data_IF_630613979497
#
_entry.id   IF_630613979497
#
_cell.length_a   1.000
_cell.length_b   1.000
_cell.length_c   1.000
_cell.angle_alpha   90.00
_cell.angle_beta   90.00
_cell.angle_gamma   90.00
#
_symmetry.space_group_name_H-M   'P 1'
#
loop_
_entity.id
_entity.type
_entity.pdbx_description
1 polymer ?
#
# COMPACT_ATOMS: atom_id res chain seq x y z
N UNK A 1 23.52 20.90 -4.40
CA UNK A 1 24.06 20.19 -3.12
C UNK A 1 25.05 19.20 -3.79
N UNK A 2 25.93 18.31 -3.67
CA UNK A 2 26.77 17.03 -4.17
C UNK A 2 25.74 16.20 -4.58
N UNK A 3 25.39 14.99 -5.59
CA UNK A 3 24.52 14.02 -5.41
C UNK A 3 24.57 12.78 -3.74
N UNK A 4 25.65 13.06 -3.65
CA UNK A 4 26.09 12.19 -2.35
C UNK A 4 25.74 13.11 -1.09
N UNK A 5 25.42 14.32 -0.80
CA UNK A 5 24.83 14.98 -0.27
C UNK A 5 23.39 15.07 -0.28
N UNK A 6 22.97 14.61 -1.12
CA UNK A 6 21.13 14.66 -1.49
C UNK A 6 20.84 13.38 -0.97
N UNK A 7 21.56 12.46 -1.36
CA UNK A 7 21.13 10.73 -1.31
C UNK A 7 21.20 11.06 0.63
N UNK A 8 22.41 11.44 1.40
CA UNK A 8 22.38 11.34 2.77
C UNK A 8 20.86 12.06 3.24
N UNK A 9 20.67 13.49 2.86
CA UNK A 9 19.34 14.08 3.27
C UNK A 9 18.61 13.34 2.72
N UNK A 10 18.38 12.67 1.99
CA UNK A 10 17.02 11.84 1.77
C UNK A 10 17.11 10.45 2.72
N UNK A 11 18.25 9.55 3.23
CA UNK A 11 18.51 8.46 3.99
C UNK A 11 17.81 9.13 5.09
N UNK A 12 18.42 10.43 5.67
CA UNK A 12 18.39 10.74 7.23
C UNK A 12 16.74 10.84 7.37
N UNK A 13 15.86 11.64 6.20
CA UNK A 13 14.82 11.64 6.34
C UNK A 13 13.65 10.49 6.33
N UNK A 14 14.16 9.83 5.76
CA UNK A 14 13.88 8.12 5.44
C UNK A 14 13.92 7.27 6.96
N UNK A 15 14.93 7.50 7.41
CA UNK A 15 15.03 6.89 8.70
C UNK A 15 14.24 7.37 9.58
N UNK A 16 14.27 8.64 9.77
CA UNK A 16 13.21 9.66 10.50
C UNK A 16 11.90 9.22 10.50
N UNK A 17 11.26 9.00 9.29
CA UNK A 17 10.19 8.69 8.78
C UNK A 17 9.70 7.01 9.04
N UNK A 18 10.16 6.14 9.29
CA UNK A 18 10.72 4.76 9.52
C UNK A 18 10.81 4.05 10.54
N UNK A 19 11.69 5.04 11.42
CA UNK A 19 12.59 4.64 12.68
C UNK A 19 13.43 3.38 12.27
N UNK A 20 13.66 3.26 11.14
CA UNK A 20 14.90 2.15 10.24
C UNK A 20 15.82 2.94 10.27
N UNK A 21 17.13 2.57 10.51
CA UNK A 21 18.39 2.83 10.91
C UNK A 21 18.83 2.31 9.21
N UNK A 22 19.18 1.39 8.88
CA UNK A 22 19.71 0.82 7.81
C UNK A 22 18.61 0.98 6.70
N UNK A 23 18.62 1.91 5.63
CA UNK A 23 18.15 2.37 4.33
C UNK A 23 19.01 3.06 3.04
N UNK A 24 18.40 2.14 2.21
CA UNK A 24 19.27 2.86 0.61
C UNK A 24 18.00 2.94 -0.13
N UNK A 25 18.58 3.42 -1.09
CA UNK A 25 17.58 4.23 -2.21
C UNK A 25 17.77 3.76 -3.58
N UNK A 26 16.58 2.84 -3.97
CA UNK A 26 16.59 1.81 -4.92
C UNK A 26 15.92 2.35 -6.20
N UNK A 27 16.21 1.95 -7.38
CA UNK A 27 16.07 2.37 -8.55
C UNK A 27 14.10 2.39 -8.96
N UNK A 28 13.53 1.31 -7.95
CA UNK A 28 12.30 1.72 -8.31
C UNK A 28 11.74 0.83 -6.72
N UNK A 29 10.37 0.26 -7.10
CA UNK A 29 9.76 -0.41 -5.61
C UNK A 29 9.69 -1.52 -5.36
N UNK A 30 9.17 -2.36 -6.88
CA UNK A 30 9.83 -3.41 -7.57
C UNK A 30 11.01 -3.76 -7.46
N UNK A 31 11.89 -3.13 -7.40
CA UNK A 31 13.80 -3.74 -7.03
C UNK A 31 13.62 -3.37 -5.21
N UNK A 32 12.84 -2.74 -4.68
CA UNK A 32 12.60 -3.13 -3.37
C UNK A 32 12.08 -4.29 -2.79
N UNK A 33 10.94 -4.76 -3.66
CA UNK A 33 10.48 -5.90 -2.97
C UNK A 33 11.21 -7.46 -3.13
N UNK A 34 11.77 -6.97 -4.36
CA UNK A 34 13.10 -8.38 -5.13
C UNK A 34 14.21 -8.12 -4.09
N UNK A 35 14.31 -6.79 -3.46
CA UNK A 35 15.46 -7.39 -2.76
C UNK A 35 15.44 -7.93 -1.84
N UNK A 36 14.32 -7.63 -0.94
CA UNK A 36 13.83 -8.29 0.53
C UNK A 36 13.58 -9.83 0.04
N UNK A 37 12.72 -9.67 -0.59
CA UNK A 37 12.06 -11.43 -1.07
C UNK A 37 12.97 -12.29 -1.24
N UNK A 38 14.50 -12.09 -1.94
CA UNK A 38 16.11 -12.83 -2.33
C UNK A 38 15.98 -13.53 -0.90
N UNK A 39 16.01 -12.62 0.27
CA UNK A 39 16.44 -13.60 1.24
C UNK A 39 15.51 -14.80 2.03
N UNK A 40 14.35 -15.23 1.50
CA UNK A 40 13.26 -16.01 1.66
C UNK A 40 12.91 -16.94 0.67
N UNK A 41 12.92 -18.46 0.91
CA UNK A 41 12.54 -18.96 -0.75
C UNK A 41 10.79 -19.08 -0.52
N UNK A 42 9.91 -18.83 0.80
CA UNK A 42 8.61 -19.37 0.46
C UNK A 42 8.59 -18.13 1.33
N UNK A 43 7.27 -16.98 0.85
CA UNK A 43 6.51 -16.18 1.73
C UNK A 43 5.07 -15.97 1.47
N UNK A 44 4.52 -15.45 2.37
CA UNK A 44 2.85 -15.58 2.67
C UNK A 44 2.39 -14.09 2.14
N UNK A 45 1.57 -13.93 1.19
CA UNK A 45 0.60 -12.77 0.96
C UNK A 45 -0.21 -12.82 0.95
N UNK A 46 -0.73 -11.22 0.70
CA UNK A 46 -2.56 -11.36 0.96
C UNK A 46 -3.17 -11.92 -0.13
N UNK A 47 -4.12 -12.79 -0.22
CA UNK A 47 -5.03 -12.42 -1.30
C UNK A 47 -5.22 -11.39 -2.22
N UNK A 48 -5.67 -9.91 -1.53
CA UNK A 48 -6.00 -9.03 -2.15
C UNK A 48 -5.45 -7.58 -1.53
N UNK A 49 -5.40 -6.72 -2.00
CA UNK A 49 -5.18 -5.28 -1.18
C UNK A 49 -3.89 -5.55 -1.21
N UNK A 50 -3.18 -6.80 -1.96
CA UNK A 50 -1.19 -6.04 -2.32
C UNK A 50 -0.99 -5.63 -3.54
N UNK A 51 0.46 -5.75 -4.18
CA UNK A 51 0.81 -5.21 -5.18
C UNK A 51 0.86 -6.32 -6.64
N UNK A 52 0.74 -6.19 -7.79
CA UNK A 52 0.95 -7.22 -8.54
C UNK A 52 2.14 -8.17 -8.58
N UNK A 53 3.43 -7.32 -8.54
CA UNK A 53 4.81 -8.28 -8.10
C UNK A 53 4.73 -9.36 -6.96
N UNK A 54 3.84 -9.03 -6.09
CA UNK A 54 3.70 -10.02 -4.85
C UNK A 54 3.74 -11.29 -5.47
N UNK A 55 2.93 -12.03 -6.63
CA UNK A 55 2.50 -12.78 -6.88
C UNK A 55 3.53 -13.57 -8.40
N UNK A 56 4.55 -12.48 -8.24
CA UNK A 56 5.36 -12.82 -9.70
C UNK A 56 6.72 -12.92 -8.96
N UNK A 57 7.20 -12.12 -8.19
CA UNK A 57 8.70 -12.14 -7.52
C UNK A 57 9.51 -12.98 -6.62
N UNK A 58 8.39 -13.61 -5.58
CA UNK A 58 8.82 -14.81 -5.11
C UNK A 58 9.24 -15.90 -5.84
N UNK A 59 9.72 -16.73 -5.45
CA UNK A 59 9.99 -18.58 -5.45
C UNK A 59 8.88 -19.22 -5.33
N UNK A 60 8.12 -19.06 -4.56
CA UNK A 60 6.94 -19.54 -3.68
C UNK A 60 6.20 -18.78 -2.96
N UNK A 61 5.16 -18.71 -3.13
CA UNK A 61 4.44 -17.97 -1.99
C UNK A 61 2.72 -19.22 -1.96
N UNK A 62 2.53 -18.45 -0.22
CA UNK A 62 0.49 -18.77 -0.42
C UNK A 62 0.13 -17.72 -0.10
N UNK A 63 -0.95 -17.95 -0.21
CA UNK A 63 -2.01 -16.77 -0.31
C UNK A 63 -2.88 -16.64 1.32
N UNK A 64 -3.18 -15.65 2.28
CA UNK A 64 -3.49 -15.42 3.18
C UNK A 64 -4.77 -14.41 2.91
N UNK A 65 -6.17 -15.12 3.89
CA UNK A 65 -7.50 -14.40 3.38
C UNK A 65 -7.58 -13.46 4.02
N UNK A 66 -8.45 -12.28 3.29
CA UNK A 66 -8.43 -11.10 3.67
C UNK A 66 -10.06 -10.47 3.86
N UNK A 67 -10.19 -9.87 5.01
CA UNK A 67 -11.59 -9.42 4.80
C UNK A 67 -11.44 -7.94 4.55
N UNK A 68 -12.13 -7.47 2.87
CA UNK A 68 -11.88 -5.98 2.38
C UNK A 68 -10.72 -5.93 2.55
N UNK A 69 -9.36 -6.07 2.27
CA UNK A 69 -7.82 -6.14 1.85
C UNK A 69 -7.66 -5.84 3.40
N UNK A 70 -8.04 -6.21 4.12
CA UNK A 70 -7.48 -6.18 5.55
C UNK A 70 -7.08 -7.89 5.98
N UNK A 71 -5.96 -7.72 6.35
CA UNK A 71 -5.50 -9.59 7.11
C UNK A 71 -6.47 -10.17 7.64
N UNK A 72 -6.97 -11.34 7.37
CA UNK A 72 -7.63 -11.95 8.58
C UNK A 72 -6.59 -12.58 8.99
N UNK A 73 -6.34 -12.71 11.08
CA UNK A 73 -5.62 -13.04 11.73
C UNK A 73 -5.14 -14.75 11.96
N UNK A 74 -6.72 -15.15 11.77
CA UNK A 74 -7.14 -16.81 12.30
C UNK A 74 -6.62 -17.16 10.70
N UNK A 75 -7.01 -16.92 9.71
CA UNK A 75 -6.30 -17.55 8.37
C UNK A 75 -4.30 -17.39 8.28
N UNK A 76 -3.88 -16.43 8.77
CA UNK A 76 -2.62 -16.36 8.86
C UNK A 76 -1.86 -16.74 10.25
N UNK A 77 -2.64 -17.38 11.48
CA UNK A 77 -2.30 -18.38 12.17
C UNK A 77 -2.31 -19.64 11.94
N UNK A 78 -3.65 -19.86 10.80
CA UNK A 78 -3.16 -21.10 10.38
C UNK A 78 -2.21 -21.69 9.56
N UNK A 79 -1.87 -20.93 8.56
CA UNK A 79 -0.90 -20.42 7.51
C UNK A 79 0.44 -20.61 8.13
N UNK A 80 0.99 -20.30 9.19
CA UNK A 80 1.85 -19.99 10.38
C UNK A 80 2.43 -21.36 10.58
N UNK A 81 1.31 -22.24 11.58
CA UNK A 81 1.60 -23.08 12.49
C UNK A 81 1.85 -24.38 11.32
N UNK A 82 2.10 -24.22 10.02
CA UNK A 82 2.63 -25.18 9.15
C UNK A 82 3.96 -24.98 8.93
N UNK A 83 4.82 -24.15 9.67
CA UNK A 83 6.04 -23.67 9.77
C UNK A 83 6.52 -23.89 8.26
N UNK A 84 6.44 -23.74 7.33
CA UNK A 84 6.55 -23.75 5.91
C UNK A 84 7.14 -22.01 5.27
N UNK A 85 6.61 -21.13 5.80
CA UNK A 85 6.58 -19.65 5.19
C UNK A 85 8.44 -19.16 6.21
N UNK A 86 8.92 -18.63 5.44
CA UNK A 86 10.27 -17.44 6.00
C UNK A 86 9.57 -16.03 6.59
N UNK A 87 9.01 -15.73 5.31
CA UNK A 87 8.48 -14.25 5.25
C UNK A 87 6.64 -13.87 5.33
N UNK A 88 6.29 -13.19 5.83
CA UNK A 88 5.16 -12.45 5.49
C UNK A 88 5.30 -11.54 5.05
N UNK A 89 4.82 -10.93 3.36
CA UNK A 89 4.57 -9.23 2.89
C UNK A 89 3.25 -9.11 2.45
N UNK A 90 3.31 -7.83 2.97
CA UNK A 90 1.97 -7.51 2.84
C UNK A 90 2.14 -5.77 2.58
N UNK A 91 1.03 -5.30 2.42
CA UNK A 91 0.72 -3.47 2.15
C UNK A 91 0.09 -2.96 3.51
N UNK A 92 0.97 -2.11 3.78
CA UNK A 92 -0.55 -1.38 4.55
C UNK A 92 -0.29 0.46 3.93
N UNK A 93 -1.75 0.81 4.34
CA UNK A 93 -2.57 0.24 4.38
C UNK A 93 -2.72 -0.76 3.19
N UNK A 94 -3.92 -1.81 3.46
CA UNK A 94 -3.98 -2.78 2.38
C UNK A 94 -4.76 -2.36 1.33
N UNK A 95 -4.45 -2.34 -0.26
CA UNK A 95 -5.23 -1.66 -1.25
C UNK A 95 -5.19 -0.25 -1.36
N UNK A 96 -4.26 0.38 0.00
CA UNK A 96 -4.10 1.87 0.00
C UNK A 96 -5.58 2.59 0.66
N UNK A 97 -6.33 1.68 1.26
CA UNK A 97 -7.85 1.97 2.17
C UNK A 97 -7.56 1.27 3.50
N UNK A 98 -7.43 -0.07 3.35
CA UNK A 98 -7.51 -0.59 4.79
C UNK A 98 -6.30 -0.99 5.53
N UNK A 99 -6.20 0.14 6.80
CA UNK A 99 -5.53 -0.35 7.71
C UNK A 99 -4.82 -1.52 8.10
N UNK A 100 -4.17 -1.92 8.56
CA UNK A 100 -3.42 -3.48 8.76
C UNK A 100 -3.60 -3.60 10.60
N UNK A 101 -3.58 -4.41 11.23
CA UNK A 101 -3.18 -4.77 12.37
C UNK A 101 -1.63 -5.06 13.01
N UNK A 102 -0.90 -3.88 12.18
CA UNK A 102 0.43 -4.47 12.63
C UNK A 102 1.09 -5.21 12.96
N UNK A 103 0.71 -4.18 14.69
CA UNK A 103 1.05 -5.10 15.82
C UNK A 103 1.38 -6.44 16.33
N UNK A 104 -0.18 -6.70 15.77
CA UNK A 104 -0.36 -8.54 16.17
C UNK A 104 -0.31 -9.11 15.61
N UNK A 105 -0.12 -8.85 13.91
CA UNK A 105 0.35 -9.40 12.61
C UNK A 105 2.23 -9.80 13.39
N UNK A 106 2.82 -9.06 13.14
CA UNK A 106 4.11 -9.10 13.98
C UNK A 106 4.81 -9.88 15.15
N UNK A 107 4.03 -9.99 15.91
CA UNK A 107 4.00 -10.58 17.08
C UNK A 107 3.69 -11.98 16.66
N UNK A 108 2.82 -12.39 16.39
CA UNK A 108 2.31 -13.63 15.43
C UNK A 108 3.32 -14.06 14.83
N UNK A 109 3.30 -13.42 13.67
CA UNK A 109 5.06 -13.89 12.70
C UNK A 109 5.69 -13.92 13.34
N UNK A 110 6.37 -13.50 14.32
CA UNK A 110 7.70 -14.05 15.20
C UNK A 110 7.64 -14.93 15.86
N UNK A 111 6.35 -15.11 16.52
CA UNK A 111 5.80 -16.57 17.24
C UNK A 111 6.39 -17.63 16.69
N UNK A 112 6.39 -17.68 15.28
CA UNK A 112 6.39 -18.62 14.24
C UNK A 112 7.90 -18.40 13.60
N UNK A 113 8.79 -17.31 14.09
CA UNK A 113 10.07 -17.49 13.32
C UNK A 113 9.66 -17.30 11.50
N UNK A 114 8.80 -16.43 11.21
CA UNK A 114 8.20 -15.36 10.11
C UNK A 114 8.74 -14.12 10.34
N UNK A 115 9.59 -13.54 9.19
CA UNK A 115 9.80 -12.45 8.89
C UNK A 115 8.96 -11.56 8.31
N UNK A 116 8.78 -10.05 9.10
CA UNK A 116 7.27 -9.55 8.24
C UNK A 116 8.57 -8.24 7.18
N UNK A 117 7.65 -8.32 6.00
CA UNK A 117 7.83 -7.29 5.43
C UNK A 117 6.74 -6.36 5.16
N UNK A 118 6.93 -5.14 5.28
CA UNK A 118 5.35 -4.29 4.70
C UNK A 118 6.27 -2.89 4.01
N UNK A 119 5.53 -3.40 2.96
CA UNK A 119 5.21 -1.66 1.86
C UNK A 119 4.31 -0.80 2.16
N UNK A 120 5.22 0.15 2.50
CA UNK A 120 4.27 1.07 3.15
C UNK A 120 4.16 2.68 1.98
N UNK A 121 4.55 2.22 0.97
CA UNK A 121 3.97 3.20 -0.83
C UNK A 121 2.72 3.86 -0.09
N UNK A 122 2.18 3.33 0.39
CA UNK A 122 0.37 4.17 0.90
C UNK A 122 0.89 4.71 2.19
N UNK A 123 1.73 4.82 3.44
CA UNK A 123 1.39 5.38 4.13
C UNK A 123 2.83 5.99 4.86
N UNK A 124 3.79 5.97 4.01
CA UNK A 124 5.22 6.95 4.20
C UNK A 124 4.62 7.93 4.82
N UNK A 125 5.01 8.70 5.67
CA UNK A 125 4.86 9.97 6.21
C UNK A 125 3.55 10.07 7.46
N UNK A 126 3.10 8.35 8.23
CA UNK A 126 2.61 8.31 8.46
C UNK A 126 2.75 7.47 10.02
N UNK A 127 1.92 6.65 10.91
CA UNK A 127 2.25 6.15 11.68
C UNK A 127 2.07 4.44 11.26
N UNK A 128 1.93 4.58 9.96
CA UNK A 128 1.82 3.16 9.40
C UNK A 128 2.68 2.65 8.52
N UNK A 129 3.50 3.74 8.48
CA UNK A 129 4.79 3.87 7.79
C UNK A 129 6.05 3.03 8.67
N UNK A 130 5.80 3.42 10.05
CA UNK A 130 6.84 3.03 11.28
C UNK A 130 7.01 1.75 10.78
N UNK A 131 8.57 1.13 11.20
CA UNK A 131 9.31 -0.20 11.34
C UNK A 131 9.18 -0.73 12.21
N UNK A 132 8.34 -0.06 13.31
CA UNK A 132 7.87 -0.90 14.66
C UNK A 132 7.80 -2.61 14.65
N UNK A 133 7.19 -2.51 13.56
CA UNK A 133 6.26 -4.23 13.48
C UNK A 133 6.97 -4.37 11.94
N UNK A 134 8.05 -4.36 11.62
CA UNK A 134 8.67 -4.64 10.08
C UNK A 134 9.50 -5.05 10.60
N UNK A 135 10.40 -6.20 9.60
CA UNK A 135 11.95 -6.65 9.75
C UNK A 135 12.23 -5.97 8.84
N UNK A 136 11.72 -5.34 7.94
CA UNK A 136 11.93 -5.16 6.21
C UNK A 136 10.73 -3.90 6.04
N UNK A 137 11.01 -2.63 5.90
CA UNK A 137 10.41 -1.91 4.90
C UNK A 137 10.38 -2.32 3.47
N UNK A 138 9.23 -1.97 2.29
CA UNK A 138 9.99 -1.31 0.97
C UNK A 138 8.94 -0.27 0.48
N UNK A 139 9.42 0.36 -0.33
CA UNK A 139 8.62 1.68 -0.53
C UNK A 139 8.85 1.72 -1.92
N UNK A 140 7.86 2.49 -2.86
CA UNK A 140 7.78 3.31 -4.29
C UNK A 140 7.75 4.40 -4.23
N UNK A 141 8.68 5.39 -4.83
CA UNK A 141 8.53 6.94 -5.23
C UNK A 141 8.12 6.71 -6.20
N UNK A 142 7.40 5.42 -6.92
CA UNK A 142 6.68 6.01 -8.22
C UNK A 142 5.48 6.93 -8.52
N UNK A 143 5.30 6.86 -9.57
CA UNK A 143 3.68 7.93 -10.30
C UNK A 143 2.33 7.70 -9.06
N UNK A 144 2.08 8.05 -8.56
CA UNK A 144 1.05 8.25 -8.04
C UNK A 144 1.06 7.68 -6.63
N UNK A 145 1.79 7.42 -6.09
CA UNK A 145 2.26 7.50 -4.60
C UNK A 145 2.63 8.67 -4.00
N UNK A 146 2.65 8.51 -2.38
CA UNK A 146 2.16 9.40 -1.60
C UNK A 146 3.84 10.37 -1.81
N UNK A 147 4.95 9.96 -2.26
CA UNK A 147 6.28 10.81 -2.45
C UNK A 147 6.17 11.44 -4.13
N UNK A 148 5.62 10.31 -5.16
CA UNK A 148 5.35 10.86 -6.35
C UNK A 148 6.66 11.52 -6.94
N UNK A 149 7.50 10.75 -7.37
CA UNK A 149 8.63 11.26 -8.02
C UNK A 149 9.35 10.60 -9.23
N UNK A 150 7.82 9.81 -9.73
CA UNK A 150 7.83 9.05 -11.32
C UNK A 150 8.10 7.61 -11.24
N UNK A 151 9.65 7.75 -10.26
CA UNK A 151 10.21 6.33 -10.04
C UNK A 151 11.35 6.61 -8.61
N UNK A 152 12.07 5.44 -8.70
CA UNK A 152 12.32 5.25 -7.75
C UNK A 152 11.87 4.82 -6.50
N UNK A 153 12.31 4.43 -5.33
CA UNK A 153 11.92 3.71 -3.88
C UNK A 153 13.25 3.56 -2.90
N UNK A 154 12.86 2.75 -1.81
CA UNK A 154 13.73 2.64 -0.75
C UNK A 154 13.14 1.14 -0.19
N UNK A 155 14.74 0.48 0.60
CA UNK A 155 14.17 -0.54 1.51
C UNK A 155 15.01 -0.33 2.46
N UNK A 156 14.47 -0.62 3.96
CA UNK A 156 15.36 -0.36 4.92
C UNK A 156 14.81 -1.53 6.26
N UNK A 157 15.89 -1.65 7.09
CA UNK A 157 15.57 -2.71 8.09
C UNK A 157 16.10 -2.16 9.53
N UNK A 158 15.13 -2.87 10.41
CA UNK A 158 16.25 -2.24 12.23
C UNK A 158 17.89 -3.44 12.68
N UNK A 159 17.66 -4.62 11.71
CA UNK A 159 18.89 -5.43 12.10
C UNK A 159 19.68 -4.71 10.92
N UNK A 160 20.81 -4.62 11.42
CA UNK A 160 22.29 -4.47 10.12
C UNK A 160 22.35 -5.90 9.54
N UNK A 161 22.47 -6.70 10.31
CA UNK A 161 23.11 -7.95 9.86
C UNK A 161 21.79 -8.28 8.72
N UNK A 162 20.37 -8.14 8.94
CA UNK A 162 19.42 -8.65 8.05
C UNK A 162 20.09 -8.04 6.95
N UNK A 163 19.95 -6.52 6.83
CA UNK A 163 20.04 -5.36 6.09
C UNK A 163 21.44 -5.62 5.03
N UNK A 164 22.75 -5.71 5.46
CA UNK A 164 23.84 -6.43 4.76
C UNK A 164 23.90 -7.68 3.76
N UNK A 165 22.73 -8.38 3.86
CA UNK A 165 22.62 -9.72 3.25
C UNK A 165 21.49 -8.83 1.55
N UNK A 166 21.12 -7.95 1.81
CA UNK A 166 20.25 -7.68 0.73
C UNK A 166 21.78 -7.41 -0.56
N UNK A 167 21.56 -7.59 -1.49
CA UNK A 167 21.30 -7.75 -2.92
C UNK A 167 20.85 -6.32 -3.65
N UNK A 168 21.21 -5.00 -3.50
CA UNK A 168 20.76 -3.83 -3.71
C UNK A 168 21.16 -3.43 -5.10
N UNK A 169 20.07 -2.74 -5.63
CA UNK A 169 20.45 -1.78 -7.05
C UNK A 169 19.90 -0.53 -6.63
N UNK A 170 21.01 -0.17 -6.04
CA UNK A 170 21.08 1.48 -5.76
C UNK A 170 20.96 2.73 -7.52
N UNK A 171 20.15 3.23 -6.56
CA UNK A 171 19.67 4.69 -7.53
C UNK A 171 20.82 5.71 -7.42
N UNK A 172 20.87 6.39 -8.22
CA UNK A 172 21.86 7.18 -8.41
C UNK A 172 21.53 8.15 -9.68
N UNK A 173 20.09 8.50 -10.32
CA UNK A 173 19.71 9.39 -10.88
C UNK A 173 19.51 10.61 -10.49
N UNK A 174 20.80 11.60 -10.72
CA UNK A 174 20.51 12.99 -9.37
C UNK A 174 19.43 13.58 -9.87
N UNK A 175 18.54 13.93 -11.12
CA UNK A 175 17.23 14.44 -11.03
C UNK A 175 16.41 14.56 -10.67
N UNK A 176 16.24 12.97 -10.58
CA UNK A 176 14.98 12.02 -9.47
C UNK A 176 15.53 12.14 -8.14
N UNK A 177 16.71 12.24 -7.72
CA UNK A 177 17.04 12.36 -6.35
C UNK A 177 16.73 13.74 -5.64
N UNK A 178 16.71 14.57 -6.80
CA UNK A 178 16.63 15.56 -6.69
C UNK A 178 14.99 16.18 -5.97
N UNK A 179 14.40 15.44 -6.90
CA UNK A 179 12.48 16.21 -6.88
C UNK A 179 12.05 14.70 -5.63
N UNK A 180 12.50 13.55 -5.36
CA UNK A 180 12.35 12.70 -3.93
C UNK A 180 12.47 13.25 -3.42
N UNK A 181 13.84 14.18 -2.93
CA UNK A 181 14.42 15.12 -1.73
C UNK A 181 13.64 16.04 -1.37
N UNK A 182 12.93 17.33 -2.11
CA UNK A 182 11.98 18.04 -3.05
C UNK A 182 10.64 17.04 -1.78
N UNK A 183 10.02 16.03 -3.21
CA UNK A 183 9.08 15.82 -2.30
C UNK A 183 8.61 15.48 -1.05
N UNK A 184 9.64 14.71 -0.44
CA UNK A 184 9.94 14.35 0.90
C UNK A 184 9.55 15.75 2.07
N UNK A 185 10.24 16.77 1.62
CA UNK A 185 9.60 17.92 2.30
C UNK A 185 8.36 18.21 2.28
N UNK A 186 7.82 18.16 1.54
CA UNK A 186 6.42 18.26 1.15
C UNK A 186 5.65 17.14 1.43
N UNK A 187 5.99 15.97 1.99
CA UNK A 187 5.20 15.02 1.98
C UNK A 187 4.05 14.88 3.00
N UNK A 188 4.43 15.69 4.31
CA UNK A 188 3.20 15.76 5.10
C UNK A 188 1.81 16.74 5.05
N UNK A 189 2.35 17.84 3.63
CA UNK A 189 1.21 18.54 3.13
C UNK A 189 0.55 17.87 2.32
N UNK A 190 0.97 16.92 1.59
CA UNK A 190 0.50 16.00 0.50
C UNK A 190 -0.53 15.22 0.81
N UNK A 191 0.02 14.72 2.20
CA UNK A 191 -0.89 13.34 3.47
C UNK A 191 -1.87 14.10 3.79
N UNK A 192 -2.23 15.52 4.14
CA UNK A 192 -3.06 16.31 4.63
C UNK A 192 -3.84 16.50 3.15
N UNK A 193 -3.60 17.21 2.42
CA UNK A 193 -4.61 17.33 1.13
C UNK A 193 -5.12 16.20 1.04
N UNK A 194 -4.43 14.99 0.80
CA UNK A 194 -5.50 13.50 0.35
C UNK A 194 -6.51 13.26 1.62
N UNK A 195 -6.09 12.82 2.83
CA UNK A 195 -7.00 13.26 3.71
C UNK A 195 -8.17 14.19 3.76
N UNK A 196 -7.96 15.21 3.68
CA UNK A 196 -8.75 16.04 3.20
C UNK A 196 -9.78 16.05 2.31
N UNK A 197 -9.24 15.49 0.73
CA UNK A 197 -10.06 15.13 -0.02
C UNK A 197 -10.63 14.12 -0.24
N UNK A 198 -10.35 12.94 0.63
CA UNK A 198 -10.77 11.58 1.17
C UNK A 198 -12.01 11.86 2.26
N UNK A 199 -11.67 12.43 3.25
CA UNK A 199 -13.32 13.04 4.24
C UNK A 199 -14.28 13.53 3.19
N UNK A 200 -14.17 14.91 2.46
CA UNK A 200 -14.90 14.89 1.69
C UNK A 200 -15.94 14.06 0.82
N UNK A 201 -14.98 12.98 0.06
CA UNK A 201 -15.74 12.28 -0.50
C UNK A 201 -16.51 10.89 0.00
N UNK A 202 -16.36 10.68 1.32
CA UNK A 202 -16.97 9.99 2.36
C UNK A 202 -17.85 10.66 2.61
N UNK A 203 -18.25 11.84 2.74
CA UNK A 203 -19.25 12.55 3.24
C UNK A 203 -20.05 12.56 2.14
N UNK A 204 -19.80 12.80 0.88
CA UNK A 204 -20.38 13.05 -0.38
C UNK A 204 -21.05 11.89 -0.35
N UNK A 205 -20.46 10.97 -0.03
CA UNK A 205 -21.03 9.19 -0.41
C UNK A 205 -21.40 8.58 0.65
N UNK A 206 -22.17 9.02 1.81
CA UNK A 206 -22.44 8.77 3.38
C UNK A 206 -23.80 7.96 2.62
N UNK A 207 -24.21 7.67 1.66
CA UNK A 207 -25.41 6.84 1.45
C UNK A 207 -25.25 5.58 1.27
N UNK A 208 -23.84 5.49 0.47
CA UNK A 208 -23.66 4.06 -0.21
C UNK A 208 -22.55 3.29 1.14
N UNK A 209 -22.19 1.98 0.51
CA UNK A 209 -21.48 1.45 1.65
C UNK A 209 -19.87 1.14 1.35
N UNK A 210 -19.21 2.18 2.06
CA UNK A 210 -17.94 2.64 1.46
C UNK A 210 -16.81 2.08 3.09
N UNK A 211 -15.82 0.94 2.17
CA UNK A 211 -15.39 -0.08 3.09
C UNK A 211 -14.47 0.89 3.53
N UNK A 212 -13.83 0.18 4.96
CA UNK A 212 -13.50 0.58 6.35
C UNK A 212 -13.05 2.35 6.15
N UNK A 213 -13.88 3.22 5.99
CA UNK A 213 -14.08 4.64 5.80
C UNK A 213 -13.35 5.39 7.24
N UNK A 214 -12.87 4.64 7.99
CA UNK A 214 -12.81 5.06 9.52
C UNK A 214 -11.43 5.31 9.18
N UNK A 215 -10.51 3.95 8.56
CA UNK A 215 -9.11 4.21 8.51
C UNK A 215 -8.52 5.02 7.79
N UNK A 216 -7.00 4.87 7.68
CA UNK A 216 -6.41 5.67 7.15
C UNK A 216 -6.47 5.38 5.86
N UNK A 217 -6.53 5.69 4.43
CA UNK A 217 -6.27 5.87 3.09
C UNK A 217 -5.91 6.77 2.36
N UNK A 218 -5.23 6.58 1.19
CA UNK A 218 -5.22 7.61 -0.04
C UNK A 218 -6.13 7.20 -1.42
N UNK A 219 -7.36 6.13 -0.69
CA UNK A 219 -8.57 5.62 -1.61
C UNK A 219 -9.19 5.25 -0.66
N UNK A 220 -10.29 5.41 -1.55
CA UNK A 220 -11.84 5.15 -1.09
C UNK A 220 -12.54 4.10 -1.93
N UNK A 221 -12.94 3.03 -1.33
CA UNK A 221 -13.62 1.73 -1.79
C UNK A 221 -15.24 1.73 -1.75
N UNK A 222 -16.12 1.75 -2.77
CA UNK A 222 -17.51 1.81 -2.70
C UNK A 222 -18.20 0.96 -3.01
N UNK A 223 -18.30 0.32 -2.43
CA UNK A 223 -19.06 -1.16 -2.87
C UNK A 223 -20.57 -1.01 -3.36
N UNK A 224 -21.30 -1.55 -4.40
CA UNK A 224 -21.87 -1.53 -5.09
C UNK A 224 -23.00 -3.14 -5.57
N UNK A 225 -24.27 -3.17 -5.21
CA UNK A 225 -24.74 -4.47 -5.62
C UNK A 225 -25.26 -4.39 -7.23
N UNK A 226 -25.36 -3.84 -7.44
CA UNK A 226 -26.00 -3.63 -8.90
C UNK A 226 -25.06 -3.71 -10.12
N UNK A 227 -25.20 -4.92 -10.95
CA UNK A 227 -24.22 -5.06 -12.38
C UNK A 227 -24.98 -4.06 -13.80
N UNK A 228 -25.99 -3.86 -13.66
CA UNK A 228 -26.98 -3.67 -14.67
C UNK A 228 -27.21 -1.64 -14.67
N UNK A 229 -27.04 -1.31 -15.80
CA UNK A 229 -26.71 0.19 -16.36
C UNK A 229 -27.81 1.13 -15.47
N UNK A 230 -29.02 0.14 -15.28
CA UNK A 230 -30.23 0.88 -14.74
C UNK A 230 -31.21 -0.33 -14.05
N UNK A 231 -31.96 0.47 -13.17
CA UNK A 231 -32.67 -0.40 -12.75
C UNK A 231 -34.28 0.01 -12.20
N UNK A 232 -35.27 -0.85 -12.58
CA UNK A 232 -36.52 -0.46 -12.62
C UNK A 232 -37.13 -0.33 -11.26
N UNK A 233 -37.19 1.02 -10.76
CA UNK A 233 -38.31 1.32 -9.45
C UNK A 233 -39.58 0.77 -9.35
N UNK A 234 -40.03 0.68 -8.44
CA UNK A 234 -41.60 -0.30 -8.08
C UNK A 234 -42.48 0.97 -8.86
N UNK A 235 -42.35 1.61 -9.12
CA UNK A 235 -43.26 2.06 -9.86
C UNK A 235 -43.23 2.26 -11.56
N UNK A 236 -41.70 1.52 -11.84
CA UNK A 236 -41.90 1.13 -13.74
C UNK A 236 -40.88 2.13 -14.06
N UNK A 237 -40.55 3.60 -13.46
CA UNK A 237 -38.98 4.06 -13.53
C UNK A 237 -37.77 3.42 -13.72
N UNK A 238 -37.41 4.54 -14.77
CA UNK A 238 -35.70 4.11 -15.14
C UNK A 238 -34.79 4.61 -14.05
N UNK A 239 -34.23 4.15 -13.16
CA UNK A 239 -32.96 4.56 -11.85
C UNK A 239 -31.47 4.50 -12.35
N UNK A 240 -30.98 5.12 -12.11
CA UNK A 240 -29.80 4.82 -12.71
C UNK A 240 -29.14 3.80 -11.82
N UNK A 241 -28.46 3.21 -11.66
CA UNK A 241 -28.07 2.17 -10.79
C UNK A 241 -26.92 2.91 -9.66
N UNK A 242 -26.09 1.87 -8.89
CA UNK A 242 -25.68 2.76 -7.77
C UNK A 242 -23.99 2.63 -8.50
N UNK A 243 -23.73 1.69 -8.99
CA UNK A 243 -22.51 2.16 -10.15
C UNK A 243 -22.26 3.32 -11.17
N UNK A 244 -23.67 3.51 -11.55
CA UNK A 244 -23.96 4.72 -12.82
C UNK A 244 -23.80 5.57 -11.66
N UNK A 245 -24.27 5.79 -10.95
CA UNK A 245 -24.18 6.59 -9.36
C UNK A 245 -23.23 7.24 -9.53
N UNK A 246 -22.29 6.36 -8.85
CA UNK A 246 -20.65 6.35 -8.63
C UNK A 246 -19.55 6.87 -9.29
N UNK A 247 -20.51 6.22 -10.81
CA UNK A 247 -19.09 7.15 -11.75
C UNK A 247 -19.72 8.26 -12.31
N UNK A 248 -21.06 8.88 -11.97
CA UNK A 248 -21.21 10.21 -12.33
C UNK A 248 -20.91 11.17 -11.19
N UNK A 249 -20.43 10.61 -10.36
CA UNK A 249 -19.95 11.88 -8.73
C UNK A 249 -18.63 11.79 -9.78
N UNK A 250 -17.67 10.10 -9.84
CA UNK A 250 -16.45 10.55 -10.07
C UNK A 250 -16.16 11.27 -11.25
N UNK A 251 -16.85 11.10 -12.22
CA UNK A 251 -16.99 12.32 -13.41
C UNK A 251 -17.21 14.04 -13.09
N UNK A 252 -18.25 14.11 -12.95
CA UNK A 252 -18.49 15.58 -11.80
C UNK A 252 -17.51 15.80 -11.29
N UNK A 253 -16.82 15.35 -10.60
CA UNK A 253 -16.10 15.56 -9.25
C UNK A 253 -14.04 15.89 -10.04
N UNK A 254 -14.42 15.31 -11.54
CA UNK A 254 -13.13 14.97 -11.65
C UNK A 254 -12.28 14.22 -11.02
N UNK A 255 -12.39 13.25 -10.24
CA UNK A 255 -11.73 11.96 -9.56
C UNK A 255 -11.69 10.75 -10.27
N UNK A 256 -9.80 10.51 -10.42
CA UNK A 256 -9.95 9.61 -10.80
C UNK A 256 -10.31 8.22 -10.39
N UNK A 257 -10.51 7.11 -10.91
CA UNK A 257 -11.53 5.88 -10.21
C UNK A 257 -11.30 5.00 -11.01
N UNK A 258 -11.32 3.64 -10.85
CA UNK A 258 -11.19 2.01 -10.99
C UNK A 258 -12.39 1.12 -11.19
N UNK A 259 -12.74 0.50 -11.75
CA UNK A 259 -13.58 -0.62 -11.62
C UNK A 259 -12.84 -1.56 -10.53
N UNK A 260 -13.37 -2.24 -9.81
CA UNK A 260 -13.35 -3.86 -8.92
C UNK A 260 -13.81 -4.98 -9.59
N UNK A 261 -13.54 -5.99 -9.41
CA UNK A 261 -12.72 -6.71 -8.39
C UNK A 261 -11.30 -6.61 -8.96
N UNK A 262 -10.24 -5.95 -8.38
CA UNK A 262 -9.39 -5.73 -8.81
C UNK A 262 -8.45 -6.21 -7.57
N UNK A 263 -7.18 -7.48 -7.41
CA UNK A 263 -6.38 -8.09 -6.45
C UNK A 263 -5.59 -6.75 -5.97
N UNK A 264 -4.99 -5.51 -6.66
CA UNK A 264 -4.82 -4.31 -5.89
C UNK A 264 -6.07 -3.46 -4.62
N UNK A 265 -6.76 -3.93 -5.02
CA UNK A 265 -7.73 -3.24 -3.87
C UNK A 265 -8.74 -4.34 -3.62
N UNK A 266 -10.03 -4.99 -3.71
CA UNK A 266 -10.83 -5.66 -3.42
C UNK A 266 -11.00 -6.52 -4.26
N UNK A 267 -11.33 -7.73 -3.97
CA UNK A 267 -12.02 -9.06 -5.31
C UNK A 267 -13.15 -8.84 -5.47
N UNK A 268 -13.96 -7.51 -5.00
CA UNK A 268 -15.49 -7.55 -5.35
C UNK A 268 -16.00 -6.49 -5.73
N UNK A 269 -17.56 -6.20 -6.38
CA UNK A 269 -17.98 -5.15 -7.45
C UNK A 269 -17.93 -3.81 -6.19
N UNK A 270 -17.31 -3.21 -6.69
CA UNK A 270 -16.97 -1.81 -6.28
C UNK A 270 -16.21 -0.43 -6.98
N UNK A 271 -16.36 0.73 -6.74
CA UNK A 271 -15.38 1.53 -7.38
C UNK A 271 -14.32 1.86 -6.50
N UNK A 272 -13.58 2.04 -7.07
CA UNK A 272 -12.24 2.20 -6.58
C UNK A 272 -11.34 3.91 -6.91
N UNK A 273 -11.94 5.23 -5.74
CA UNK A 273 -11.46 6.31 -6.09
C UNK A 273 -10.12 6.49 -5.98
N UNK A 274 -9.15 6.75 -7.17
CA UNK A 274 -7.53 6.89 -6.62
C UNK A 274 -7.21 8.06 -6.21
N UNK A 275 -7.88 8.77 -5.06
CA UNK A 275 -7.70 10.39 -4.21
C UNK A 275 -6.10 10.58 -4.36
N UNK A 276 -4.92 8.93 -3.94
CA UNK A 276 -3.73 9.53 -4.23
C UNK A 276 -3.01 10.10 -5.60
N UNK A 277 -4.21 10.07 -6.72
CA UNK A 277 -3.79 10.55 -7.61
C UNK A 277 -4.25 12.29 -8.72
N UNK A 278 -4.84 12.35 -7.59
CA UNK A 278 -5.06 14.37 -7.82
C UNK A 278 -4.16 15.22 -7.19
#
# INVERSE_FOLDING_TARGET
MSEQLVKESIKAKLQQLTHHRHTAIVSRGDAAIKAALQLFDSVLIPEEGGWLSYKKLPKSYAEIECSDSKIDLASLTEKLKQNKFSAFLYQNPGGYFAEQPGEKIYELCHRYNCKVIIDVSGAIGTKLGWGDYADILVCSFGRWKLVDAGKGGFISSRDERLFKKLTLNEFDDEEVLEIINHKLNYLSQRIAFILEKRKQIITDLNSFKILHKNDFGSVVIVEFSDLAKTERDESGGSKLSQRESLINYCAKNNLPWTECPRYIRVNKPAISIEVKQL
#
